data_IF_164977390787
#
_entry.id   IF_164977390787
#
_cell.length_a   1.000
_cell.length_b   1.000
_cell.length_c   1.000
_cell.angle_alpha   90.00
_cell.angle_beta   90.00
_cell.angle_gamma   90.00
#
_symmetry.space_group_name_H-M   'P 1'
#
loop_
_entity.id
_entity.type
_entity.pdbx_description
1 polymer ?
#
# COMPACT_ATOMS: atom_id res chain seq x y z
N UNK A 1 -5.25 4.12 7.19
CA UNK A 1 -5.41 3.25 6.50
C UNK A 1 -6.44 2.31 6.97
N UNK A 2 -5.72 1.15 8.65
CA UNK A 2 -6.78 0.24 8.99
C UNK A 2 -7.66 1.52 9.90
N UNK A 3 -7.79 2.04 10.39
CA UNK A 3 -9.20 2.78 11.03
C UNK A 3 -9.95 3.19 9.51
N UNK A 4 -9.31 3.50 8.71
CA UNK A 4 -10.28 3.79 7.48
C UNK A 4 -10.86 2.62 6.85
N UNK A 5 -10.61 1.69 6.94
CA UNK A 5 -10.56 0.03 6.52
C UNK A 5 -12.15 -0.23 7.11
N UNK A 6 -11.77 -0.23 8.98
CA UNK A 6 -12.47 -0.69 9.68
C UNK A 6 -13.78 0.47 9.52
N UNK A 7 -13.98 1.67 9.61
CA UNK A 7 -14.75 2.83 9.20
C UNK A 7 -15.89 2.58 7.97
N UNK A 8 -14.90 2.22 6.69
CA UNK A 8 -15.60 1.95 5.47
C UNK A 8 -16.16 0.88 5.79
N UNK A 9 -16.02 -0.36 6.66
CA UNK A 9 -16.86 -1.91 6.37
C UNK A 9 -18.22 -1.49 7.26
N UNK A 10 -17.74 -0.52 8.30
CA UNK A 10 -19.27 -0.36 9.48
C UNK A 10 -20.08 0.79 8.64
N UNK A 11 -19.57 1.56 7.27
CA UNK A 11 -20.84 2.48 6.58
C UNK A 11 -21.11 1.59 5.83
N UNK A 12 -21.00 0.36 5.18
CA UNK A 12 -20.69 -0.21 3.67
C UNK A 12 -20.57 0.14 2.67
N UNK A 13 -19.29 0.76 2.80
CA UNK A 13 -18.84 1.44 1.54
C UNK A 13 -18.64 0.80 0.47
N UNK A 14 -18.00 -0.91 1.60
CA UNK A 14 -17.85 -2.11 0.52
C UNK A 14 -18.82 -2.91 -0.53
N UNK A 15 -20.34 -2.42 -0.14
CA UNK A 15 -21.13 -3.36 -0.45
C UNK A 15 -21.33 -2.81 -1.66
N UNK A 16 -21.74 -4.13 -2.85
CA UNK A 16 -21.97 -3.61 -4.44
C UNK A 16 -23.10 -3.35 -4.09
N UNK A 17 -23.53 -2.21 -4.99
CA UNK A 17 -24.72 -1.88 -5.14
C UNK A 17 -24.90 -2.04 -6.70
N UNK A 18 -26.17 -2.71 -7.22
CA UNK A 18 -26.63 -3.00 -8.61
C UNK A 18 -27.67 -2.25 -9.01
N UNK A 19 -28.12 -1.29 -9.46
CA UNK A 19 -29.11 -1.05 -9.98
C UNK A 19 -29.94 -1.73 -11.30
N UNK A 20 -31.03 -2.40 -11.41
CA UNK A 20 -32.14 -2.94 -12.15
C UNK A 20 -31.96 -2.06 -13.39
N UNK A 21 -31.78 -2.41 -14.58
CA UNK A 21 -32.31 -2.00 -15.96
C UNK A 21 -33.66 -1.43 -16.15
N UNK A 22 -34.67 -2.78 -15.64
CA UNK A 22 -36.06 -2.92 -15.98
C UNK A 22 -36.55 -3.73 -14.93
N UNK A 23 -37.76 -4.49 -14.47
CA UNK A 23 -38.39 -5.22 -14.57
C UNK A 23 -37.86 -6.88 -14.55
N UNK A 24 -37.78 -6.64 -15.94
CA UNK A 24 -37.29 -8.43 -16.54
C UNK A 24 -35.67 -8.39 -15.62
N UNK A 25 -35.41 -7.55 -16.00
CA UNK A 25 -33.49 -7.97 -15.50
C UNK A 25 -33.87 -7.83 -13.88
N UNK A 26 -34.87 -7.46 -13.25
CA UNK A 26 -34.74 -7.47 -11.60
C UNK A 26 -35.28 -9.06 -11.05
N UNK A 27 -36.59 -9.20 -12.43
CA UNK A 27 -36.94 -11.05 -12.38
C UNK A 27 -35.94 -12.21 -12.41
N UNK A 28 -35.30 -11.51 -13.52
CA UNK A 28 -34.13 -12.35 -13.82
C UNK A 28 -33.08 -12.46 -12.40
N UNK A 29 -32.75 -11.86 -11.79
CA UNK A 29 -32.06 -11.84 -10.80
C UNK A 29 -32.17 -12.33 -9.45
N UNK A 30 -33.97 -12.13 -9.33
CA UNK A 30 -34.64 -12.99 -8.62
C UNK A 30 -34.98 -14.50 -8.71
N UNK A 31 -34.70 -14.77 -9.90
CA UNK A 31 -35.17 -16.41 -10.27
C UNK A 31 -33.07 -16.65 -10.54
N UNK A 32 -32.18 -16.19 -10.39
CA UNK A 32 -30.46 -16.44 -10.30
C UNK A 32 -30.38 -17.25 -8.67
N UNK A 33 -29.73 -18.37 -9.43
CA UNK A 33 -29.04 -18.76 -7.86
C UNK A 33 -27.78 -18.19 -7.27
N UNK A 34 -27.32 -17.69 -8.68
CA UNK A 34 -25.84 -16.64 -8.13
C UNK A 34 -25.95 -15.58 -8.57
N UNK A 35 -25.22 -14.52 -7.94
CA UNK A 35 -25.03 -13.03 -8.18
C UNK A 35 -24.14 -13.52 -9.67
N UNK A 36 -22.77 -14.17 -9.52
CA UNK A 36 -22.28 -13.80 -10.35
C UNK A 36 -22.60 -14.19 -11.51
N UNK A 37 -23.08 -15.45 -11.61
CA UNK A 37 -24.13 -16.40 -12.56
C UNK A 37 -24.91 -15.38 -13.61
N UNK A 38 -25.79 -14.59 -12.64
CA UNK A 38 -26.84 -13.53 -13.13
C UNK A 38 -26.08 -12.16 -14.11
N UNK A 39 -24.78 -11.82 -13.31
CA UNK A 39 -23.99 -10.86 -14.16
C UNK A 39 -23.36 -10.98 -15.45
N UNK A 40 -22.78 -12.06 -15.19
CA UNK A 40 -22.19 -12.90 -16.52
C UNK A 40 -23.85 -13.02 -17.54
N UNK A 41 -24.66 -13.88 -17.60
CA UNK A 41 -25.46 -13.73 -18.25
C UNK A 41 -26.60 -12.41 -18.88
N UNK A 42 -26.14 -12.06 -17.83
CA UNK A 42 -26.84 -10.33 -17.96
C UNK A 42 -25.99 -9.68 -18.72
N UNK A 43 -24.62 -9.95 -19.21
CA UNK A 43 -23.49 -8.87 -19.53
C UNK A 43 -23.32 -7.68 -18.84
N UNK A 44 -23.01 -7.78 -17.51
CA UNK A 44 -22.96 -6.83 -17.02
C UNK A 44 -21.61 -7.16 -16.29
N UNK A 45 -20.58 -6.40 -17.06
CA UNK A 45 -19.20 -7.33 -16.93
C UNK A 45 -18.72 -5.78 -16.08
N UNK A 46 -19.27 -4.73 -15.94
CA UNK A 46 -18.84 -3.23 -15.24
C UNK A 46 -18.88 -3.85 -13.74
N UNK A 47 -20.62 -3.84 -13.25
CA UNK A 47 -20.90 -4.23 -12.02
C UNK A 47 -20.54 -5.67 -11.29
N UNK A 48 -20.00 -6.71 -12.59
CA UNK A 48 -18.87 -7.99 -11.44
C UNK A 48 -17.79 -7.69 -11.44
N UNK A 49 -16.92 -6.60 -12.06
CA UNK A 49 -15.59 -6.34 -12.07
C UNK A 49 -15.65 -5.29 -10.86
N UNK A 50 -16.47 -4.45 -9.98
CA UNK A 50 -16.68 -3.52 -9.10
C UNK A 50 -16.94 -4.60 -7.88
N UNK A 51 -18.19 -5.28 -8.62
CA UNK A 51 -18.45 -6.40 -7.24
C UNK A 51 -17.16 -7.01 -6.35
N UNK A 52 -16.54 -7.22 -7.78
CA UNK A 52 -15.21 -8.69 -7.26
C UNK A 52 -14.18 -7.42 -6.77
N UNK A 53 -13.99 -6.68 -7.12
CA UNK A 53 -13.08 -5.44 -6.29
C UNK A 53 -13.41 -5.14 -5.07
N UNK A 54 -14.49 -4.75 -4.68
CA UNK A 54 -15.26 -4.38 -3.56
C UNK A 54 -15.50 -5.45 -2.31
N UNK A 55 -15.56 -6.85 -2.90
CA UNK A 55 -15.54 -7.76 -2.21
C UNK A 55 -13.72 -8.37 -1.43
N UNK A 56 -13.15 -8.33 -2.64
CA UNK A 56 -11.33 -8.66 -2.49
C UNK A 56 -10.95 -7.56 -1.68
N UNK A 57 -11.06 -6.60 -2.24
CA UNK A 57 -10.01 -5.60 -1.74
C UNK A 57 -9.75 -5.32 -0.38
N UNK A 58 -10.89 -4.99 0.50
CA UNK A 58 -11.11 -4.59 2.12
C UNK A 58 -10.30 -6.12 2.84
N UNK A 59 -10.79 -7.34 1.99
CA UNK A 59 -10.18 -8.72 2.81
C UNK A 59 -8.39 -8.53 2.73
N UNK A 60 -8.41 -8.14 1.00
CA UNK A 60 -6.66 -8.51 0.90
C UNK A 60 -5.93 -7.29 1.97
N UNK A 61 -6.61 -6.56 1.87
CA UNK A 61 -5.91 -5.65 2.70
C UNK A 61 -6.18 -5.33 4.20
N UNK A 62 -7.33 -5.90 4.91
CA UNK A 62 -7.28 -6.11 6.18
C UNK A 62 -5.73 -7.81 6.40
N UNK A 63 -5.99 -8.88 5.78
CA UNK A 63 -4.66 -9.45 5.37
C UNK A 63 -2.94 -9.32 5.34
N UNK A 64 -3.21 -8.01 4.52
CA UNK A 64 -1.57 -7.06 4.74
C UNK A 64 -1.47 -6.42 5.79
N UNK A 65 -2.52 -5.83 6.24
CA UNK A 65 -2.39 -4.99 7.35
C UNK A 65 -2.22 -5.62 9.10
N UNK A 66 -1.91 -6.81 9.03
CA UNK A 66 -2.14 -7.94 10.02
C UNK A 66 -1.00 -8.30 9.84
N UNK A 67 -0.52 -8.90 8.58
CA UNK A 67 0.69 -9.18 8.48
C UNK A 67 2.14 -8.51 8.40
N UNK A 68 1.63 -6.85 8.37
CA UNK A 68 2.62 -5.48 8.28
C UNK A 68 2.89 -5.27 9.80
N UNK A 69 1.84 -5.42 10.33
CA UNK A 69 1.53 -4.97 12.04
C UNK A 69 2.19 -5.99 12.60
N UNK A 70 2.38 -6.90 12.30
CA UNK A 70 2.87 -8.01 13.45
C UNK A 70 4.58 -8.28 12.98
N UNK A 71 4.57 -8.08 11.27
CA UNK A 71 6.20 -7.76 11.08
C UNK A 71 6.92 -6.94 11.87
N UNK A 72 6.60 -5.81 12.11
CA UNK A 72 7.26 -4.18 12.81
C UNK A 72 6.92 -4.92 14.21
N UNK A 73 6.11 -5.44 14.57
CA UNK A 73 6.23 -5.64 16.06
C UNK A 73 7.03 -6.59 16.52
N UNK A 74 6.86 -7.66 15.50
CA UNK A 74 8.15 -8.69 15.75
C UNK A 74 9.82 -8.39 15.65
N UNK A 75 9.76 -7.45 14.65
CA UNK A 75 10.82 -6.44 14.51
C UNK A 75 11.32 -5.81 15.59
N UNK A 76 10.44 -5.08 16.52
CA UNK A 76 10.58 -4.14 17.34
C UNK A 76 11.04 -4.69 18.43
N UNK A 77 10.70 -6.06 18.70
CA UNK A 77 10.90 -7.61 19.70
C UNK A 77 12.07 -7.65 18.95
N UNK A 78 12.90 -7.92 17.91
CA UNK A 78 13.93 -7.88 17.49
C UNK A 78 14.03 -9.57 17.28
N UNK A 79 12.85 -9.94 17.01
CA UNK A 79 12.63 -11.23 16.24
C UNK A 79 12.45 -11.08 14.51
N UNK A 80 13.71 -10.64 13.62
CA UNK A 80 14.00 -10.16 12.61
C UNK A 80 13.69 -11.37 11.93
N UNK A 81 13.75 -12.63 11.90
CA UNK A 81 13.98 -13.69 11.18
C UNK A 81 12.05 -13.54 11.18
N UNK A 82 11.03 -14.09 12.06
CA UNK A 82 9.82 -13.55 12.04
C UNK A 82 9.48 -12.41 11.04
N UNK A 83 9.42 -11.26 11.22
CA UNK A 83 9.40 -10.06 10.63
C UNK A 83 9.81 -10.27 9.28
N UNK A 84 10.85 -10.78 8.83
CA UNK A 84 11.12 -10.74 6.95
C UNK A 84 9.85 -11.76 6.58
N UNK A 85 9.86 -13.31 7.55
CA UNK A 85 8.86 -13.77 6.84
C UNK A 85 7.48 -13.42 6.58
N UNK A 86 7.18 -12.75 7.70
CA UNK A 86 5.45 -11.89 7.97
C UNK A 86 5.48 -10.87 6.31
N UNK A 87 6.71 -9.95 6.14
CA UNK A 87 6.52 -9.39 5.19
C UNK A 87 6.62 -9.44 3.29
N UNK A 88 7.21 -11.09 2.88
CA UNK A 88 7.11 -11.72 2.14
C UNK A 88 5.58 -11.72 1.37
N UNK A 89 4.31 -11.92 2.24
CA UNK A 89 2.93 -11.95 1.59
C UNK A 89 3.19 -10.78 1.21
N UNK A 90 2.75 -9.74 2.29
CA UNK A 90 2.17 -8.58 1.98
C UNK A 90 2.84 -7.83 0.20
N UNK A 91 3.87 -7.42 0.40
CA UNK A 91 4.76 -7.02 -0.63
C UNK A 91 4.88 -8.07 -1.68
N UNK A 92 4.84 -9.36 -1.56
CA UNK A 92 4.90 -9.98 -3.35
C UNK A 92 3.70 -10.46 -3.22
N UNK A 93 2.54 -10.87 -3.03
CA UNK A 93 1.33 -11.73 -3.70
C UNK A 93 0.20 -11.05 -3.18
N UNK A 94 -0.24 -9.85 -2.04
CA UNK A 94 -1.01 -8.96 -1.73
C UNK A 94 -0.68 -8.28 -3.05
N UNK A 95 0.57 -6.87 -2.63
CA UNK A 95 0.73 -6.41 -3.65
C UNK A 95 0.06 -6.18 -5.37
N UNK A 96 0.97 -7.33 -5.64
CA UNK A 96 0.98 -8.07 -6.92
C UNK A 96 -0.71 -8.05 -7.18
N UNK A 97 -1.54 -8.49 -6.72
CA UNK A 97 -3.04 -8.67 -6.45
C UNK A 97 -3.58 -7.25 -7.33
N UNK A 98 -3.24 -5.86 -5.98
CA UNK A 98 -3.70 -4.83 -6.11
C UNK A 98 -3.10 -3.77 -7.28
N UNK A 99 -2.08 -4.49 -7.41
CA UNK A 99 -1.46 -3.62 -8.93
C UNK A 99 -2.35 -4.31 -9.77
N UNK A 100 -2.97 -5.54 -9.73
CA UNK A 100 -3.45 -6.16 -10.96
C UNK A 100 -4.95 -5.17 -11.55
N UNK A 101 -5.53 -5.03 -9.88
CA UNK A 101 -6.89 -4.12 -9.98
C UNK A 101 -6.40 -2.57 -10.03
N UNK A 102 -5.51 -2.23 -9.97
CA UNK A 102 -4.80 -0.72 -11.11
C UNK A 102 -4.57 -1.14 -12.15
N UNK A 103 -4.27 -1.62 -12.95
CA UNK A 103 -4.20 -1.97 -14.42
C UNK A 103 -5.11 -1.92 -15.05
N UNK A 104 -5.98 -2.88 -15.01
CA UNK A 104 -7.25 -3.30 -15.56
C UNK A 104 -8.21 -4.59 -14.64
N UNK A 105 -9.16 -3.16 -13.99
CA UNK A 105 -10.45 -4.20 -13.25
C UNK A 105 -10.90 -5.07 -14.01
N UNK A 106 -11.56 -5.44 -15.35
CA UNK A 106 -12.26 -6.32 -15.87
C UNK A 106 -11.46 -7.72 -16.57
N UNK A 107 -9.77 -7.40 -16.45
CA UNK A 107 -9.01 -8.46 -16.65
C UNK A 107 -8.77 -9.38 -15.37
N UNK A 108 -8.87 -8.35 -14.22
CA UNK A 108 -8.51 -9.19 -12.70
C UNK A 108 -9.84 -9.63 -12.66
N UNK A 109 -11.12 -9.22 -12.92
CA UNK A 109 -12.50 -9.79 -12.31
C UNK A 109 -12.26 -11.11 -13.17
N UNK A 110 -12.08 -11.25 -14.48
CA UNK A 110 -12.20 -12.19 -15.48
C UNK A 110 -10.74 -13.65 -15.18
N UNK A 111 -9.98 -13.04 -14.72
CA UNK A 111 -8.99 -14.11 -14.37
C UNK A 111 -9.06 -14.51 -12.88
N UNK A 112 -9.60 -13.51 -12.01
CA UNK A 112 -10.13 -14.29 -10.51
C UNK A 112 -10.92 -15.30 -10.83
N UNK A 113 -12.12 -15.00 -11.47
CA UNK A 113 -13.39 -15.57 -11.92
C UNK A 113 -13.36 -17.34 -12.63
N UNK A 114 -12.16 -17.12 -13.64
CA UNK A 114 -11.65 -18.28 -14.43
C UNK A 114 -10.66 -19.11 -14.17
N UNK A 115 -9.78 -18.40 -13.65
CA UNK A 115 -8.30 -19.28 -13.47
C UNK A 115 -7.50 -17.94 -12.36
N UNK A 116 -7.93 -18.56 -11.17
CA UNK A 116 -7.27 -17.66 -9.83
C UNK A 116 -5.77 -17.76 -10.00
N UNK A 117 -5.19 -18.80 -10.22
CA UNK A 117 -3.79 -19.01 -10.52
C UNK A 117 -2.94 -18.20 -11.58
N UNK A 118 -3.97 -17.61 -12.29
CA UNK A 118 -2.85 -16.46 -13.74
C UNK A 118 -2.97 -15.11 -12.22
N UNK A 119 -3.29 -15.16 -11.61
CA UNK A 119 -3.15 -13.18 -10.26
C UNK A 119 -1.97 -13.77 -9.68
N UNK A 120 -1.22 -15.19 -9.73
CA UNK A 120 -0.09 -15.53 -8.70
C UNK A 120 1.00 -14.59 -9.26
N UNK A 121 1.97 -13.77 -8.91
CA UNK A 121 3.06 -13.47 -8.94
C UNK A 121 4.37 -13.50 -9.61
N UNK A 122 4.22 -15.06 -9.02
CA UNK A 122 5.94 -15.68 -9.44
C UNK A 122 5.06 -16.88 -10.61
N UNK A 123 4.30 -16.56 -11.65
CA UNK A 123 3.70 -17.80 -12.24
C UNK A 123 3.92 -16.83 -13.76
N UNK A 124 4.71 -17.21 -14.03
CA UNK A 124 5.58 -17.01 -15.48
C UNK A 124 5.62 -15.31 -16.19
N UNK A 125 6.02 -15.10 -14.65
CA UNK A 125 7.01 -13.60 -14.79
C UNK A 125 8.36 -13.58 -14.55
N UNK A 126 9.50 -13.01 -15.41
CA UNK A 126 10.56 -12.75 -15.22
C UNK A 126 10.65 -11.56 -14.78
N UNK A 127 11.70 -10.87 -14.23
CA UNK A 127 11.97 -9.48 -13.75
C UNK A 127 11.38 -8.26 -14.54
N UNK A 128 11.71 -8.63 -15.48
CA UNK A 128 11.21 -7.85 -17.02
C UNK A 128 9.82 -6.97 -17.26
N UNK A 129 8.69 -8.54 -17.01
CA UNK A 129 7.65 -8.12 -16.70
C UNK A 129 7.26 -7.84 -15.89
N UNK A 130 7.87 -8.13 -14.48
CA UNK A 130 7.69 -7.65 -13.36
C UNK A 130 7.69 -5.56 -13.29
N UNK A 131 8.84 -5.72 -13.96
CA UNK A 131 9.56 -4.13 -14.61
C UNK A 131 8.37 -3.16 -15.00
N UNK A 132 8.12 -4.00 -16.53
CA UNK A 132 6.95 -3.57 -17.04
C UNK A 132 5.54 -3.63 -16.49
N UNK A 133 4.90 -4.45 -15.70
CA UNK A 133 3.87 -3.99 -14.73
C UNK A 133 4.08 -2.96 -14.00
N UNK A 134 5.13 -2.69 -13.20
CA UNK A 134 5.41 -1.96 -12.36
C UNK A 134 5.25 -0.20 -13.11
N UNK A 135 6.07 -0.15 -14.23
CA UNK A 135 6.04 1.12 -14.81
C UNK A 135 4.82 1.43 -15.26
N UNK A 136 3.59 0.37 -15.92
CA UNK A 136 2.23 0.65 -16.03
C UNK A 136 1.34 1.43 -15.06
N UNK A 137 2.22 0.78 -13.74
CA UNK A 137 1.16 0.97 -12.28
C UNK A 137 1.99 2.40 -11.96
N UNK A 138 2.88 2.70 -12.25
CA UNK A 138 3.45 3.92 -12.04
C UNK A 138 3.12 5.16 -12.91
N UNK A 139 2.47 5.07 -14.02
CA UNK A 139 2.04 5.91 -15.13
C UNK A 139 0.62 6.09 -14.73
N UNK A 140 -0.35 5.13 -14.31
CA UNK A 140 -1.36 5.20 -13.94
C UNK A 140 -1.69 5.93 -12.54
N UNK A 141 -0.83 5.94 -11.57
CA UNK A 141 -1.08 6.74 -10.35
C UNK A 141 -0.22 8.22 -10.33
N UNK A 142 0.90 8.36 -11.93
CA UNK A 142 1.02 9.89 -12.29
C UNK A 142 2.27 9.52 -11.00
N UNK A 143 3.24 8.44 -10.85
CA UNK A 143 4.17 8.90 -9.62
C UNK A 143 5.77 7.98 -10.56
N UNK A 144 5.44 8.12 -11.41
CA UNK A 144 7.06 7.41 -12.23
C UNK A 144 8.23 8.10 -12.24
N UNK A 145 8.31 9.68 -11.71
CA UNK A 145 9.26 10.68 -11.24
C UNK A 145 9.90 10.23 -9.47
N UNK A 146 9.03 10.19 -8.93
CA UNK A 146 9.66 9.75 -7.74
C UNK A 146 9.43 8.25 -7.14
N UNK A 147 9.00 7.06 -8.19
CA UNK A 147 9.50 5.94 -7.62
C UNK A 147 10.15 5.08 -9.10
N UNK A 148 11.07 4.49 -8.42
CA UNK A 148 11.72 3.63 -9.50
C UNK A 148 11.51 1.84 -10.54
N UNK A 149 10.71 2.11 -11.85
CA UNK A 149 10.04 0.81 -11.54
C UNK A 149 10.78 -0.57 -11.18
N UNK A 150 12.28 -0.58 -11.75
CA UNK A 150 13.14 -1.48 -11.96
C UNK A 150 13.74 -2.04 -10.23
N UNK A 151 13.81 -0.37 -9.89
CA UNK A 151 14.26 -1.24 -8.50
C UNK A 151 13.08 -1.60 -7.66
N UNK A 152 11.44 -1.64 -7.37
CA UNK A 152 10.45 -2.20 -7.13
C UNK A 152 10.29 -3.44 -7.20
N UNK A 153 10.44 -3.62 -8.79
CA UNK A 153 11.05 -4.78 -9.61
C UNK A 153 12.29 -5.92 -8.45
N UNK A 154 13.52 -5.08 -8.82
CA UNK A 154 14.29 -5.72 -8.33
C UNK A 154 14.09 -6.41 -6.71
N UNK A 155 13.91 -5.26 -5.90
CA UNK A 155 13.62 -5.30 -4.43
C UNK A 155 12.38 -6.82 -4.03
N UNK A 156 11.62 -6.73 -5.10
CA UNK A 156 9.92 -7.97 -4.99
C UNK A 156 10.29 -9.03 -5.30
N UNK A 157 10.97 -8.91 -6.18
CA UNK A 157 10.92 -10.18 -7.35
C UNK A 157 12.43 -10.69 -7.34
N UNK A 158 13.58 -10.05 -7.54
CA UNK A 158 14.95 -10.28 -7.11
C UNK A 158 15.47 -11.23 -6.59
N UNK A 159 15.11 -12.81 -6.58
CA UNK A 159 16.15 -13.37 -5.44
C UNK A 159 17.34 -12.83 -5.63
N UNK A 160 18.48 -12.97 -7.06
CA UNK A 160 19.68 -12.66 -7.08
C UNK A 160 20.50 -11.47 -6.85
N UNK A 161 19.48 -10.27 -6.51
CA UNK A 161 19.83 -9.09 -6.48
C UNK A 161 20.47 -8.88 -4.79
N UNK A 162 21.74 -8.48 -4.71
CA UNK A 162 22.41 -8.26 -3.17
C UNK A 162 21.22 -7.92 -2.69
N UNK A 163 20.62 -6.78 -3.08
CA UNK A 163 19.04 -5.59 -2.28
C UNK A 163 18.18 -6.42 -2.22
N UNK A 164 17.65 -7.36 -3.28
CA UNK A 164 16.68 -8.24 -2.71
C UNK A 164 15.98 -8.11 -1.52
N UNK A 165 14.94 -7.78 -1.45
CA UNK A 165 14.08 -7.89 -0.38
C UNK A 165 13.35 -9.31 -0.37
N UNK A 166 13.07 -10.39 -1.58
CA UNK A 166 12.71 -10.89 -1.81
C UNK A 166 13.93 -12.36 -1.63
N UNK A 167 14.91 -12.17 -1.81
CA UNK A 167 16.04 -12.49 -0.97
C UNK A 167 16.56 -13.10 0.05
N UNK A 168 16.07 -12.16 0.62
CA UNK A 168 15.96 -11.61 2.09
C UNK A 168 15.10 -12.59 2.96
N UNK A 169 13.30 -11.99 2.39
CA UNK A 169 12.72 -12.91 2.72
C UNK A 169 12.38 -14.21 2.54
N UNK A 170 12.94 -14.55 1.50
CA UNK A 170 13.10 -16.36 1.41
C UNK A 170 13.94 -16.85 1.92
N UNK A 171 15.10 -16.38 2.47
CA UNK A 171 16.41 -17.25 3.10
C UNK A 171 15.99 -16.83 4.45
N UNK A 172 14.97 -16.41 4.85
CA UNK A 172 14.66 -16.10 6.62
C UNK A 172 14.13 -17.06 6.85
N UNK A 173 12.89 -17.63 6.05
CA UNK A 173 12.58 -19.23 6.32
C UNK A 173 13.91 -20.17 6.43
N UNK A 174 14.17 -20.26 6.25
CA UNK A 174 15.50 -21.33 6.14
C UNK A 174 16.68 -21.48 7.18
N UNK A 175 16.94 -22.27 7.77
CA UNK A 175 18.00 -22.81 9.03
C UNK A 175 19.34 -22.14 8.48
N UNK A 176 19.71 -21.81 7.00
CA UNK A 176 21.13 -21.93 7.28
C UNK A 176 21.14 -20.83 5.60
N UNK A 177 21.65 -19.85 5.69
CA UNK A 177 22.21 -18.85 5.16
C UNK A 177 22.66 -17.84 4.44
N UNK A 178 24.01 -17.59 3.09
CA UNK A 178 24.70 -17.01 2.95
C UNK A 178 24.22 -15.49 2.96
N UNK A 179 22.91 -14.82 2.94
CA UNK A 179 22.60 -13.77 2.52
C UNK A 179 23.47 -12.55 3.57
N UNK A 180 24.15 -11.89 3.31
CA UNK A 180 24.84 -10.60 3.73
C UNK A 180 24.04 -10.01 5.01
N UNK A 181 22.81 -9.79 4.66
CA UNK A 181 22.05 -8.84 5.57
C UNK A 181 21.22 -9.64 6.80
N UNK A 182 21.20 -10.76 6.79
CA UNK A 182 20.71 -11.49 7.52
C UNK A 182 22.11 -13.11 8.22
N UNK A 183 22.88 -12.69 7.48
CA UNK A 183 23.98 -14.26 8.05
C UNK A 183 24.27 -13.69 9.06
N UNK A 184 24.69 -14.68 10.01
CA UNK A 184 25.02 -14.95 11.60
C UNK A 184 26.72 -15.43 11.43
N UNK A 185 27.63 -14.89 12.12
CA UNK A 185 28.72 -15.35 11.88
C UNK A 185 28.99 -16.61 12.81
N UNK A 186 29.98 -17.75 12.89
CA UNK A 186 30.46 -17.87 11.01
C UNK A 186 29.79 -19.59 10.92
N UNK A 187 28.67 -19.70 11.50
CA UNK A 187 28.18 -20.93 10.63
C UNK A 187 26.80 -20.84 10.22
N UNK A 188 26.98 -19.46 9.51
CA UNK A 188 25.04 -19.29 8.85
C UNK A 188 24.22 -20.09 9.13
N UNK A 189 23.81 -19.73 10.20
CA UNK A 189 23.04 -19.91 10.98
C UNK A 189 21.93 -18.67 11.39
N UNK A 190 21.13 -18.84 10.55
CA UNK A 190 20.10 -17.70 10.61
C UNK A 190 19.27 -17.50 12.01
N UNK A 191 19.78 -16.30 12.70
CA UNK A 191 19.18 -15.85 13.75
C UNK A 191 19.43 -16.32 15.14
N UNK A 192 20.34 -18.11 15.13
CA UNK A 192 19.94 -18.46 16.18
C UNK A 192 21.38 -17.90 16.93
N UNK A 193 22.18 -17.53 16.83
CA UNK A 193 23.61 -16.82 17.21
C UNK A 193 23.74 -15.20 17.10
N UNK A 194 22.11 -14.73 16.49
CA UNK A 194 22.81 -13.25 16.55
C UNK A 194 22.52 -12.34 17.74
N UNK A 195 23.59 -12.12 17.36
CA UNK A 195 23.97 -10.92 18.83
C UNK A 195 23.62 -9.31 18.35
N UNK A 196 23.75 -8.64 19.34
CA UNK A 196 23.68 -7.15 19.08
C UNK A 196 23.79 -6.50 17.71
N UNK A 197 24.81 -6.77 17.15
CA UNK A 197 25.12 -6.03 15.79
C UNK A 197 25.14 -6.56 14.49
N UNK A 198 24.51 -7.70 14.80
CA UNK A 198 24.01 -8.57 13.81
C UNK A 198 22.58 -8.16 13.58
N UNK A 199 21.57 -8.08 14.74
CA UNK A 199 20.57 -7.52 14.95
C UNK A 199 20.20 -5.89 14.15
N UNK A 200 21.41 -5.06 14.42
CA UNK A 200 21.39 -3.52 14.13
C UNK A 200 21.75 -3.24 12.70
N UNK A 201 22.49 -4.17 12.34
CA UNK A 201 22.72 -4.54 10.34
C UNK A 201 21.50 -4.95 9.99
N UNK A 202 20.97 -5.47 10.67
CA UNK A 202 19.44 -6.22 9.56
C UNK A 202 18.06 -5.35 10.00
N UNK A 203 18.78 -4.69 10.57
CA UNK A 203 17.58 -3.95 11.15
C UNK A 203 17.77 -2.37 10.34
N UNK A 204 19.24 -2.00 9.93
CA UNK A 204 19.54 -1.16 8.97
C UNK A 204 19.14 -1.29 8.03
N UNK A 205 19.31 -2.63 7.28
CA UNK A 205 18.52 -2.95 6.04
C UNK A 205 17.49 -2.96 5.83
N UNK A 206 16.84 -3.01 7.00
CA UNK A 206 15.08 -4.03 7.08
C UNK A 206 14.59 -2.20 6.91
N UNK A 207 14.86 -1.63 7.53
CA UNK A 207 14.30 0.02 7.75
C UNK A 207 15.08 1.02 6.80
N UNK A 208 15.64 0.58 6.01
CA UNK A 208 16.36 1.33 4.73
C UNK A 208 15.20 1.29 3.57
N UNK A 209 15.03 -0.16 3.37
CA UNK A 209 14.06 -0.53 2.22
C UNK A 209 12.28 -0.19 2.44
N UNK A 210 11.90 -1.18 3.59
CA UNK A 210 10.63 -0.99 4.05
C UNK A 210 9.81 0.29 3.92
N UNK A 211 10.30 1.92 3.92
CA UNK A 211 9.86 2.47 3.79
C UNK A 211 9.27 3.00 2.62
N UNK A 212 10.44 2.77 1.42
CA UNK A 212 9.61 3.26 0.00
C UNK A 212 8.55 2.15 -0.60
N UNK A 213 8.96 0.77 -0.13
CA UNK A 213 8.09 -0.05 -0.67
C UNK A 213 6.69 -0.02 0.50
N UNK A 214 6.36 0.46 1.01
CA UNK A 214 5.17 1.03 1.93
C UNK A 214 5.15 2.39 1.32
N UNK A 215 5.52 3.28 0.91
CA UNK A 215 4.81 4.48 0.62
C UNK A 215 4.44 3.88 -1.03
N UNK A 216 5.46 3.38 -1.70
CA UNK A 216 4.54 2.86 -2.70
C UNK A 216 3.33 2.22 -2.68
N UNK A 217 3.34 1.01 -1.74
CA UNK A 217 1.78 0.61 -1.34
C UNK A 217 0.89 1.35 -0.78
N UNK A 218 0.85 2.05 -0.25
CA UNK A 218 -0.07 3.52 0.06
C UNK A 218 -0.72 4.15 -1.29
N UNK A 219 -0.03 4.51 -2.14
CA UNK A 219 -0.16 5.08 -3.64
C UNK A 219 -0.94 3.95 -4.26
N UNK A 220 -0.95 2.51 -4.25
CA UNK A 220 -2.03 2.01 -4.67
C UNK A 220 -3.02 1.65 -4.20
N UNK A 221 -2.86 1.65 -2.96
CA UNK A 221 -4.48 1.10 -1.74
C UNK A 221 -5.05 2.74 -2.41
N UNK A 222 -4.51 4.09 -2.52
CA UNK A 222 -5.42 5.69 -2.13
C UNK A 222 -5.58 5.19 -3.51
N UNK A 223 -5.45 4.85 -4.56
CA UNK A 223 -5.66 4.87 -5.75
C UNK A 223 -7.13 4.30 -6.00
N UNK A 224 -6.55 2.59 -5.31
CA UNK A 224 -8.18 1.90 -5.57
C UNK A 224 -9.23 2.05 -4.69
N UNK A 225 -8.96 2.69 -3.43
CA UNK A 225 -10.13 3.28 -2.78
C UNK A 225 -10.73 4.20 -3.07
N UNK A 226 -9.98 5.41 -4.05
CA UNK A 226 -10.53 6.33 -4.84
C UNK A 226 -11.49 6.32 -5.55
N UNK A 227 -11.43 4.26 -5.97
CA UNK A 227 -12.64 4.37 -7.07
C UNK A 227 -14.14 3.70 -6.77
N UNK A 228 -13.50 3.08 -5.41
CA UNK A 228 -14.68 2.73 -4.79
C UNK A 228 -15.75 3.83 -3.33
N UNK A 229 -15.01 4.57 -3.21
CA UNK A 229 -15.22 5.67 -2.64
C UNK A 229 -14.84 7.29 -2.38
N UNK A 230 -15.48 8.29 -2.50
CA UNK A 230 -15.21 9.32 -2.37
C UNK A 230 -14.06 9.94 -1.36
N UNK A 231 -13.42 10.37 -1.75
CA UNK A 231 -12.20 10.77 -0.39
C UNK A 231 -12.05 12.41 -0.47
N UNK A 232 -11.90 13.07 0.59
CA UNK A 232 -11.79 14.81 0.46
C UNK A 232 -10.89 14.45 -0.30
N UNK A 233 -10.08 16.01 -0.65
CA UNK A 233 -9.09 16.23 -1.06
C UNK A 233 -8.22 16.86 -0.12
N UNK A 234 -9.08 17.27 0.60
CA UNK A 234 -8.08 17.92 2.20
C UNK A 234 -7.55 16.82 3.09
N UNK A 235 -8.39 15.16 3.07
CA UNK A 235 -7.60 14.33 3.89
C UNK A 235 -6.88 13.62 2.64
N UNK A 236 -7.24 13.55 1.72
CA UNK A 236 -5.28 12.84 0.54
C UNK A 236 -4.35 14.11 1.09
N UNK A 237 -4.59 15.15 0.81
CA UNK A 237 -3.15 16.21 0.96
C UNK A 237 -3.40 15.74 2.52
N UNK A 238 -3.58 15.87 3.59
CA UNK A 238 -2.76 16.12 5.19
C UNK A 238 -2.23 14.48 5.14
N UNK A 239 -2.80 13.55 4.24
CA UNK A 239 -2.30 12.05 4.50
C UNK A 239 -0.63 12.20 3.72
N UNK A 240 -1.16 12.64 2.67
CA UNK A 240 0.24 13.26 1.58
C UNK A 240 1.41 13.69 2.46
N UNK A 241 1.19 14.83 3.29
CA UNK A 241 1.53 15.49 4.12
C UNK A 241 2.48 14.84 5.21
N UNK A 242 1.49 14.11 6.22
CA UNK A 242 2.14 13.12 6.86
C UNK A 242 3.12 12.16 6.53
N UNK A 243 2.81 11.20 5.16
CA UNK A 243 3.60 10.67 5.15
C UNK A 243 4.89 11.17 4.11
N UNK A 244 4.80 12.24 4.05
CA UNK A 244 6.04 12.91 3.14
C UNK A 244 7.03 13.68 4.32
N UNK A 245 6.03 14.37 5.52
CA UNK A 245 7.30 14.11 6.76
C UNK A 245 7.75 13.05 7.18
N UNK A 246 7.29 11.83 7.37
CA UNK A 246 7.63 10.40 7.76
C UNK A 246 8.91 9.86 6.96
N UNK A 247 8.57 10.41 5.57
CA UNK A 247 9.88 10.18 4.40
C UNK A 247 11.24 11.05 4.89
N UNK A 248 11.05 12.12 5.07
CA UNK A 248 11.96 12.81 5.37
C UNK A 248 12.50 12.78 6.79
N UNK A 249 11.98 12.32 8.11
CA UNK A 249 12.79 11.89 9.11
C UNK A 249 13.15 10.62 8.48
N UNK A 250 12.57 9.30 8.16
CA UNK A 250 13.30 8.26 8.02
C UNK A 250 14.70 8.23 7.31
N UNK A 251 14.99 9.47 6.26
CA UNK A 251 16.00 9.54 5.61
C UNK A 251 17.33 10.13 5.96
N UNK A 252 16.96 10.68 7.41
CA UNK A 252 18.09 11.22 8.17
C UNK A 252 18.33 9.87 9.30
N UNK A 253 18.19 8.93 9.23
CA UNK A 253 18.55 7.54 9.52
C UNK A 253 19.09 7.07 8.53
N UNK A 254 18.94 6.87 7.71
CA UNK A 254 19.77 6.00 6.24
C UNK A 254 20.87 6.41 6.16
N UNK A 255 21.68 5.61 6.11
CA UNK A 255 23.41 5.71 6.30
C UNK A 255 24.11 4.13 5.46
N UNK A 256 25.70 5.13 4.94
CA UNK A 256 26.19 3.66 4.26
C UNK A 256 26.38 2.51 5.28
N UNK A 257 26.14 1.46 4.65
CA UNK A 257 25.76 1.03 2.70
C UNK A 257 24.35 1.52 2.32
N UNK A 258 23.74 1.75 3.16
CA UNK A 258 22.19 1.49 2.59
C UNK A 258 21.51 2.57 1.96
N UNK A 259 22.41 3.80 1.58
CA UNK A 259 22.14 4.44 0.70
C UNK A 259 22.19 4.77 -0.53
N UNK A 260 21.15 4.09 -1.15
CA UNK A 260 21.34 3.77 -2.30
C UNK A 260 20.66 5.09 -3.06
N UNK A 261 21.12 5.17 -4.38
CA UNK A 261 20.80 6.45 -5.23
C UNK A 261 19.32 6.71 -6.31
N UNK A 262 18.45 5.72 -5.58
CA UNK A 262 17.20 5.16 -5.98
C UNK A 262 16.26 5.85 -4.84
N UNK A 263 16.78 5.49 -3.69
CA UNK A 263 16.26 6.18 -2.16
C UNK A 263 16.28 7.42 -2.44
N UNK A 264 17.75 8.04 -2.43
CA UNK A 264 18.06 9.40 -2.70
C UNK A 264 17.31 10.55 -3.83
N UNK A 265 17.01 9.78 -5.04
CA UNK A 265 15.80 10.11 -6.13
C UNK A 265 14.02 10.48 -5.26
N UNK A 266 13.91 9.28 -4.62
CA UNK A 266 12.72 9.18 -4.11
C UNK A 266 12.44 10.53 -2.66
N UNK A 267 13.68 10.08 -1.65
CA UNK A 267 13.38 11.44 -0.53
C UNK A 267 13.79 12.77 -1.47
N UNK A 268 14.25 12.97 -2.34
CA UNK A 268 14.52 14.29 -2.80
C UNK A 268 12.99 14.93 -3.46
N UNK A 269 12.32 13.73 -4.57
CA UNK A 269 11.09 14.12 -4.82
C UNK A 269 10.46 14.48 -3.47
N UNK A 270 10.10 13.88 -2.56
CA UNK A 270 8.87 13.79 -1.79
C UNK A 270 9.30 15.16 -0.77
N UNK A 271 10.77 15.43 -0.54
CA UNK A 271 11.05 16.60 0.15
C UNK A 271 10.13 17.98 -0.53
N UNK A 272 10.71 17.42 -1.97
CA UNK A 272 10.51 19.02 -2.64
C UNK A 272 9.19 19.33 -2.58
N UNK A 273 8.10 18.27 -2.75
CA UNK A 273 7.02 18.18 -2.82
C UNK A 273 6.39 18.96 -1.85
N UNK A 274 7.18 18.35 -0.44
CA UNK A 274 6.48 19.02 0.91
C UNK A 274 6.89 20.18 0.90
N UNK A 275 7.59 20.83 0.70
CA UNK A 275 8.07 22.15 0.66
C UNK A 275 7.47 22.96 -0.06
N UNK A 276 7.45 22.51 -1.10
CA UNK A 276 6.77 23.54 -2.43
C UNK A 276 5.12 23.64 -1.98
N UNK A 277 4.49 22.39 -1.41
CA UNK A 277 2.97 22.29 -0.75
C UNK A 277 2.93 23.21 0.54
N UNK A 278 3.81 23.09 1.47
CA UNK A 278 4.09 24.30 2.45
C UNK A 278 3.90 25.52 2.25
N UNK A 279 4.84 25.70 1.31
CA UNK A 279 4.50 27.15 0.77
C UNK A 279 3.36 27.78 -0.09
N UNK A 280 3.06 26.37 -0.77
CA UNK A 280 1.99 27.11 -1.36
C UNK A 280 0.77 27.70 -0.35
N UNK A 281 0.31 26.68 0.78
CA UNK A 281 -0.50 27.36 1.61
C UNK A 281 -0.05 28.05 2.37
N UNK A 282 1.03 28.85 2.31
CA UNK A 282 1.56 30.17 3.27
C UNK A 282 2.15 29.99 4.18
N UNK A 283 2.85 28.42 4.66
CA UNK A 283 3.61 28.02 5.55
C UNK A 283 5.15 28.45 5.12
N UNK A 284 6.16 28.51 5.90
CA UNK A 284 7.95 28.34 5.59
C UNK A 284 7.62 26.68 5.60
N UNK A 285 8.74 26.31 4.93
CA UNK A 285 9.39 25.22 4.92
C UNK A 285 9.93 24.40 6.10
N UNK A 286 9.32 22.69 6.86
CA UNK A 286 9.42 22.48 7.98
C UNK A 286 11.11 22.11 8.36
N UNK A 287 10.88 22.70 9.59
CA UNK A 287 11.68 22.03 10.68
C UNK A 287 11.50 20.43 11.02
N UNK A 288 12.92 20.14 11.56
CA UNK A 288 13.13 18.69 12.56
C UNK A 288 11.66 18.73 13.14
N UNK A 289 11.90 19.51 13.93
CA UNK A 289 10.69 19.88 15.17
C UNK A 289 9.00 19.56 14.45
N UNK A 290 9.03 20.83 13.63
CA UNK A 290 7.76 20.63 12.43
C UNK A 290 7.54 19.17 11.62
N UNK A 291 8.28 18.54 11.40
CA UNK A 291 8.24 17.62 10.47
C UNK A 291 7.88 16.51 11.60
N UNK A 292 8.49 16.18 13.10
CA UNK A 292 7.64 15.41 13.92
C UNK A 292 6.25 15.52 14.09
N UNK A 293 5.76 16.71 14.23
CA UNK A 293 4.48 17.03 15.00
C UNK A 293 3.85 16.87 13.53
N UNK A 294 4.27 17.01 12.39
CA UNK A 294 3.21 17.05 10.98
C UNK A 294 2.80 15.43 10.78
N UNK A 295 4.37 14.37 11.16
CA UNK A 295 4.27 13.55 11.39
C UNK A 295 2.65 12.37 11.91
N UNK A 296 2.92 13.15 13.14
CA UNK A 296 1.70 13.00 14.30
C UNK A 296 0.55 13.51 13.88
N UNK A 297 0.03 14.45 13.21
CA UNK A 297 -0.97 15.54 13.49
C UNK A 297 -1.10 15.97 11.71
N UNK A 298 -0.38 16.08 11.03
CA UNK A 298 -0.60 16.66 9.93
C UNK A 298 -0.62 18.17 9.88
N UNK A 299 0.13 18.78 11.24
CA UNK A 299 -0.04 20.09 11.15
C UNK A 299 1.21 20.83 10.40
N UNK A 300 0.50 22.00 9.88
CA UNK A 300 2.04 22.96 9.38
C UNK A 300 2.26 23.33 10.20
N UNK A 301 4.12 23.92 9.45
CA UNK A 301 4.77 24.79 10.04
C UNK A 301 4.53 25.89 10.99
N UNK A 302 4.19 25.43 12.36
CA UNK A 302 3.46 26.95 13.49
C UNK A 302 2.55 26.80 13.45
N UNK A 303 1.47 26.26 12.75
CA UNK A 303 0.05 25.92 12.94
C UNK A 303 -0.36 25.49 14.34
N UNK A 304 -1.41 26.33 15.18
CA UNK A 304 -1.58 26.20 16.03
C UNK A 304 -2.54 25.39 16.71
N UNK A 305 -2.70 24.70 17.98
CA UNK A 305 -2.97 23.15 17.89
C UNK A 305 -4.51 23.11 17.70
N UNK A 306 -5.17 24.28 18.11
CA UNK A 306 -6.82 24.33 17.80
C UNK A 306 -6.77 24.57 16.34
N UNK A 307 -6.29 25.32 15.71
CA UNK A 307 -5.84 24.97 14.06
C UNK A 307 -6.22 23.46 13.67
N UNK A 308 -5.45 22.85 14.37
CA UNK A 308 -4.89 21.53 13.66
C UNK A 308 -6.24 21.02 13.92
N UNK A 309 -6.43 20.97 15.33
CA UNK A 309 -8.17 20.23 15.64
C UNK A 309 -9.25 20.64 15.23
N UNK A 310 -9.23 21.71 14.67
CA UNK A 310 -10.35 22.55 13.85
C UNK A 310 -10.56 22.16 12.36
N UNK A 311 -9.48 21.82 11.76
CA UNK A 311 -9.16 20.85 10.52
C UNK A 311 -9.34 19.94 10.16
N UNK A 312 -8.97 19.22 11.44
CA UNK A 312 -9.08 17.72 11.67
C UNK A 312 -10.60 17.51 11.88
N UNK A 313 -11.54 18.18 12.35
CA UNK A 313 -13.00 18.17 12.70
C UNK A 313 -13.43 18.09 11.05
N UNK A 314 -13.03 19.16 10.25
CA UNK A 314 -13.69 19.17 8.88
C UNK A 314 -13.56 17.84 8.18
N UNK A 315 -12.54 17.00 8.43
CA UNK A 315 -12.34 16.17 7.81
C UNK A 315 -13.13 15.21 8.01
N UNK A 316 -13.72 14.98 9.15
CA UNK A 316 -14.66 14.06 9.67
C UNK A 316 -16.48 14.68 9.12
N UNK A 317 -16.68 15.64 9.34
CA UNK A 317 -17.59 16.39 9.05
C UNK A 317 -17.89 16.11 7.25
N UNK A 318 -17.17 15.93 6.55
CA UNK A 318 -16.85 15.99 4.86
C UNK A 318 -17.19 14.61 4.79
N UNK A 319 -16.45 14.19 5.32
CA UNK A 319 -16.86 12.13 5.68
C UNK A 319 -17.96 11.94 5.76
N UNK A 320 -19.05 12.53 6.53
CA UNK A 320 -20.47 12.65 7.58
C UNK A 320 -20.94 12.65 6.11
N UNK A 321 -20.77 14.04 5.42
CA UNK A 321 -21.72 14.65 4.63
C UNK A 321 -21.67 13.80 3.27
N UNK A 322 -20.42 13.04 2.56
CA UNK A 322 -20.33 12.26 1.78
C UNK A 322 -20.93 11.12 1.81
N UNK A 323 -20.92 10.49 2.83
CA UNK A 323 -21.63 9.70 3.14
C UNK A 323 -23.16 9.74 3.24
N UNK A 324 -24.04 11.07 3.28
CA UNK A 324 -24.95 10.76 3.26
C UNK A 324 -25.71 10.88 1.65
N UNK A 325 -25.15 11.65 1.42
CA UNK A 325 -25.36 12.10 0.25
C UNK A 325 -25.29 10.63 -1.06
N UNK A 326 -24.16 9.84 -0.62
CA UNK A 326 -24.93 8.63 -1.69
C UNK A 326 -25.94 7.62 -1.12
N UNK A 327 -26.37 7.90 0.04
CA UNK A 327 -27.25 7.45 0.36
C UNK A 327 -28.30 8.22 -0.02
N UNK A 328 -28.76 8.67 -0.32
CA UNK A 328 -29.89 9.93 -1.15
C UNK A 328 -29.89 9.26 -2.57
N UNK A 329 -28.85 9.35 -3.09
CA UNK A 329 -28.95 8.98 -4.56
C UNK A 329 -28.71 7.19 -4.74
N UNK A 330 -28.39 6.84 -3.96
CA UNK A 330 -29.29 5.16 -3.81
C UNK A 330 -30.47 4.99 -3.49
N UNK A 331 -31.51 5.59 -3.06
CA UNK A 331 -32.65 5.49 -2.50
C UNK A 331 -33.78 6.67 -3.62
N UNK A 332 -33.68 6.70 -4.51
CA UNK A 332 -34.40 7.32 -5.96
C UNK A 332 -34.22 6.67 -7.12
#
# INVERSE_FOLDING_TARGET
MLQSLISGRQASIFSGHIKFRDEEDRASFEGATDIFDWLENSNREDDRADLLVNLVFPNLLGDMFDCLYEALETSRKGKLTVSFMLLRKPLQECLFLLESMVIDRHDYAGKLATNPLQLWSQRGHDLDAHTKRITKVLEILGESERFDANFLAQLRYDKSAPDGFDGVCNKAMHLFTGHKAIQTAPLNVNFIFSEYNEKLTQWAYLYSRLPYLLAYLHCVVEHIYATIALTTPAYIEDMNRRIAALVVLWWEGVKPPHDEPRLHTFFHHTQAWLHNHCSKQGYRPPGHADLLRMADSGAYPGEAEDEVAERQQQFVQAAISCGSAQQETSGS
#
